data_IF_613899955186
#
_entry.id   IF_613899955186
#
_cell.length_a   1.000
_cell.length_b   1.000
_cell.length_c   1.000
_cell.angle_alpha   90.00
_cell.angle_beta   90.00
_cell.angle_gamma   90.00
#
_symmetry.space_group_name_H-M   'P 1'
#
loop_
_entity.id
_entity.type
_entity.pdbx_description
1 polymer ?
#
# COMPACT_ATOMS: atom_id res chain seq x y z
N UNK A 1 3.07 19.28 19.45
CA UNK A 1 3.37 17.64 18.31
C UNK A 1 3.12 18.33 16.83
N UNK A 2 3.82 18.33 16.02
CA UNK A 2 3.67 18.92 14.53
C UNK A 2 2.37 17.91 13.94
N UNK A 3 1.31 18.36 13.39
CA UNK A 3 0.45 17.30 12.94
C UNK A 3 0.91 16.97 12.02
N UNK A 4 1.06 15.88 11.29
CA UNK A 4 1.53 15.09 10.21
C UNK A 4 0.91 15.24 8.83
N UNK A 5 1.43 15.93 7.66
CA UNK A 5 0.50 15.93 6.58
C UNK A 5 -0.32 14.60 5.89
N UNK A 6 -1.72 14.33 5.28
CA UNK A 6 -2.15 13.74 4.46
C UNK A 6 -1.10 12.83 3.70
N UNK A 7 -0.55 13.97 2.69
CA UNK A 7 1.13 13.12 2.03
C UNK A 7 1.98 12.51 2.95
N UNK A 8 2.43 12.84 4.08
CA UNK A 8 3.37 12.31 4.53
C UNK A 8 3.17 10.55 5.54
N UNK A 9 1.61 10.94 5.52
CA UNK A 9 0.49 9.43 6.30
C UNK A 9 0.50 8.94 5.71
N UNK A 10 0.03 9.41 3.59
CA UNK A 10 -0.49 8.03 2.40
C UNK A 10 1.18 7.94 2.45
N UNK A 11 2.44 8.48 2.03
CA UNK A 11 3.63 7.94 1.90
C UNK A 11 4.27 6.64 3.03
N UNK A 12 3.87 6.59 4.31
CA UNK A 12 4.19 6.17 5.29
C UNK A 12 2.81 4.53 5.50
N UNK A 13 1.60 4.71 4.80
CA UNK A 13 0.76 3.67 4.63
C UNK A 13 1.24 2.55 3.05
N UNK A 14 1.95 3.47 2.12
CA UNK A 14 2.51 3.15 0.99
C UNK A 14 3.54 2.22 1.41
N UNK A 15 4.50 2.35 2.00
CA UNK A 15 5.91 1.89 2.81
C UNK A 15 5.19 0.80 3.61
N UNK A 16 4.21 0.77 4.34
CA UNK A 16 3.89 -0.15 5.45
C UNK A 16 2.88 -1.45 4.33
N UNK A 17 2.24 -0.88 3.59
CA UNK A 17 1.59 -1.90 2.58
C UNK A 17 2.86 -2.73 1.91
N UNK A 18 3.75 -2.33 1.29
CA UNK A 18 5.13 -2.65 0.49
C UNK A 18 5.75 -3.68 1.28
N UNK A 19 6.28 -3.02 2.88
CA UNK A 19 6.66 -4.12 3.66
C UNK A 19 5.86 -5.14 3.71
N UNK A 20 4.25 -5.67 4.18
CA UNK A 20 3.85 -6.40 4.25
C UNK A 20 3.84 -7.30 3.12
N UNK A 21 3.71 -6.58 1.82
CA UNK A 21 3.50 -7.20 0.86
C UNK A 21 5.03 -8.49 0.59
N UNK A 22 6.11 -7.86 1.00
CA UNK A 22 7.42 -8.25 1.18
C UNK A 22 7.12 -9.37 1.90
N UNK A 23 6.75 -9.40 2.79
CA UNK A 23 6.88 -10.48 4.34
C UNK A 23 5.81 -11.61 3.50
N UNK A 24 4.78 -11.27 3.18
CA UNK A 24 3.76 -12.45 3.20
C UNK A 24 4.36 -13.41 1.55
N UNK A 25 5.44 -12.51 0.56
CA UNK A 25 5.87 -13.08 -0.27
C UNK A 25 6.81 -13.84 0.11
N UNK A 26 8.12 -13.84 1.13
CA UNK A 26 9.14 -13.99 1.71
C UNK A 26 10.18 -13.17 0.00
N UNK A 27 10.03 -12.63 -0.19
CA UNK A 27 10.51 -11.60 -1.11
C UNK A 27 10.46 -10.08 -1.44
N UNK A 28 12.03 -9.44 -1.99
CA UNK A 28 11.12 -7.97 -1.95
C UNK A 28 10.56 -7.37 -3.44
N UNK A 29 10.51 -8.35 -4.29
CA UNK A 29 9.24 -8.43 -5.44
C UNK A 29 8.07 -8.09 -5.12
N UNK A 30 7.25 -6.73 -5.19
CA UNK A 30 6.19 -6.54 -5.05
C UNK A 30 5.37 -7.05 -5.74
N UNK A 31 5.61 -7.58 -6.59
CA UNK A 31 4.47 -8.71 -7.80
C UNK A 31 4.73 -10.02 -7.17
N UNK A 32 5.31 -10.19 -6.36
CA UNK A 32 5.52 -11.61 -5.81
C UNK A 32 4.61 -11.61 -4.74
N UNK A 33 4.33 -10.35 -4.11
CA UNK A 33 3.62 -9.96 -3.01
C UNK A 33 2.57 -9.77 -3.16
N UNK A 34 2.00 -9.63 -4.52
CA UNK A 34 0.39 -9.11 -4.98
C UNK A 34 0.12 -10.70 -5.09
N UNK A 35 1.01 -11.14 -5.70
CA UNK A 35 0.35 -12.29 -6.42
C UNK A 35 0.41 -13.95 -4.63
N UNK A 36 1.00 -13.43 -3.90
CA UNK A 36 0.74 -14.25 -3.05
C UNK A 36 -0.11 -13.78 -2.29
N UNK A 37 -0.40 -12.50 -1.79
CA UNK A 37 -1.77 -12.01 -1.20
C UNK A 37 -2.77 -12.46 -1.88
N UNK A 38 -2.88 -12.47 -2.97
CA UNK A 38 -3.69 -12.92 -3.97
C UNK A 38 -4.22 -14.51 -3.84
N UNK A 39 -3.15 -15.13 -3.83
CA UNK A 39 -3.35 -16.30 -3.22
C UNK A 39 -4.19 -16.79 -2.22
N UNK A 40 -3.74 -16.30 -1.41
CA UNK A 40 -4.17 -16.59 -0.08
C UNK A 40 -5.59 -15.40 0.18
N UNK A 41 -5.91 -15.07 -0.03
CA UNK A 41 -7.26 -14.58 -0.16
C UNK A 41 -7.34 -13.31 0.92
N UNK A 42 -6.43 -12.37 0.93
CA UNK A 42 -5.76 -11.48 1.59
C UNK A 42 -6.22 -9.88 1.02
N UNK A 43 -5.70 -10.06 -0.36
CA UNK A 43 -6.04 -9.38 -1.33
C UNK A 43 -7.60 -9.38 -2.05
N UNK A 44 -8.38 -8.24 -2.25
CA UNK A 44 -9.64 -8.93 -3.48
C UNK A 44 -8.78 -8.21 -4.50
N UNK A 45 -9.40 -8.56 -6.12
CA UNK A 45 -8.74 -7.64 -7.42
C UNK A 45 -8.84 -6.03 -7.18
N UNK A 46 -9.93 -5.40 -6.53
CA UNK A 46 -10.42 -4.39 -6.35
C UNK A 46 -9.43 -3.55 -5.06
N UNK A 47 -8.74 -4.07 -4.16
CA UNK A 47 -7.78 -3.93 -3.34
C UNK A 47 -6.14 -3.71 -3.82
N UNK A 48 -6.06 -4.76 -4.55
CA UNK A 48 -5.26 -4.95 -5.53
C UNK A 48 -4.86 -3.33 -6.51
N UNK A 49 -6.00 -3.38 -6.98
CA UNK A 49 -5.96 -2.31 -8.39
C UNK A 49 -5.77 -0.85 -7.55
N UNK A 50 -6.90 -0.44 -6.56
CA UNK A 50 -6.21 0.22 -4.88
C UNK A 50 -4.94 0.51 -4.98
N UNK A 51 -4.06 -0.66 -4.44
CA UNK A 51 -2.93 -0.26 -3.71
C UNK A 51 -2.13 0.12 -5.09
N UNK A 52 -1.87 -0.72 -6.40
CA UNK A 52 -1.09 -0.22 -7.78
C UNK A 52 -1.31 0.91 -7.70
N UNK A 53 -2.49 1.94 -7.44
CA UNK A 53 -2.75 2.89 -8.15
C UNK A 53 -1.82 3.88 -7.08
N UNK A 54 -2.13 3.46 -6.02
CA UNK A 54 -1.66 4.42 -4.96
C UNK A 54 0.19 4.35 -4.98
N UNK A 55 0.68 3.12 -5.22
CA UNK A 55 1.63 2.89 -6.01
C UNK A 55 2.86 3.89 -6.67
N UNK A 56 2.18 3.89 -8.22
CA UNK A 56 2.17 4.52 -9.15
C UNK A 56 1.64 6.18 -8.60
N UNK A 57 1.39 7.03 -7.37
CA UNK A 57 0.79 8.22 -7.25
C UNK A 57 2.54 8.38 -6.54
N UNK A 58 2.78 7.65 -5.16
CA UNK A 58 3.64 7.96 -4.61
C UNK A 58 4.53 7.87 -5.61
N UNK A 59 4.80 7.15 -6.85
CA UNK A 59 6.15 7.22 -7.66
C UNK A 59 6.46 8.62 -7.95
N UNK A 60 5.01 9.11 -8.88
CA UNK A 60 4.62 10.34 -9.78
C UNK A 60 5.35 11.59 -8.26
N UNK A 61 4.86 11.20 -6.61
CA UNK A 61 4.95 12.13 -5.62
C UNK A 61 6.78 12.58 -5.65
N UNK A 62 7.06 11.43 -5.25
CA UNK A 62 8.27 10.97 -5.56
C UNK A 62 9.24 11.22 -6.12
N UNK A 63 8.47 11.37 -8.07
CA UNK A 63 9.23 12.13 -9.06
C UNK A 63 9.18 13.61 -9.36
N UNK A 64 8.17 14.02 -8.49
CA UNK A 64 8.05 15.50 -8.22
C UNK A 64 7.11 15.91 -9.30
N UNK A 65 6.80 14.93 -10.23
CA UNK A 65 5.48 14.79 -11.11
C UNK A 65 4.31 15.65 -10.65
N UNK A 66 3.58 16.95 -11.45
CA UNK A 66 2.37 17.26 -10.63
C UNK A 66 1.61 16.17 -11.19
N UNK A 67 0.76 16.31 -9.90
CA UNK A 67 -1.01 15.56 -9.80
C UNK A 67 -1.76 16.05 -9.81
N UNK A 68 -2.96 15.95 -10.33
CA UNK A 68 -4.50 15.97 -10.88
C UNK A 68 -5.03 16.50 -9.35
N UNK A 69 -4.67 15.49 -8.79
CA UNK A 69 -5.47 15.83 -7.20
C UNK A 69 -4.38 15.61 -6.05
N UNK A 70 -4.23 16.15 -4.77
CA UNK A 70 -3.72 15.46 -3.74
C UNK A 70 -3.63 13.28 -3.12
N UNK A 71 -2.89 13.04 -2.45
CA UNK A 71 -3.69 12.39 -1.96
C UNK A 71 -4.39 13.15 -0.87
N UNK A 72 -6.16 11.97 -0.48
CA UNK A 72 -6.98 12.17 0.52
C UNK A 72 -6.89 11.11 1.54
N UNK A 73 -7.70 12.07 2.53
CA UNK A 73 -7.71 11.05 3.92
C UNK A 73 -8.51 9.57 4.08
N UNK A 74 -9.23 9.24 2.65
CA UNK A 74 -10.29 7.75 2.23
C UNK A 74 -8.77 6.79 2.07
N UNK A 75 -8.29 7.48 1.41
CA UNK A 75 -6.80 6.78 0.84
C UNK A 75 -5.57 5.97 1.48
N UNK A 76 -5.74 6.96 2.71
CA UNK A 76 -4.60 6.37 3.79
C UNK A 76 -5.44 5.59 4.41
N UNK A 77 -6.60 5.72 5.16
CA UNK A 77 -7.60 4.84 5.76
C UNK A 77 -7.28 3.44 5.06
N UNK A 78 -8.08 3.74 3.75
CA UNK A 78 -7.83 2.01 2.65
C UNK A 78 -6.41 1.74 2.81
N UNK A 79 -5.42 2.58 2.83
CA UNK A 79 -3.75 1.76 2.46
C UNK A 79 -3.94 0.74 3.98
N UNK A 80 -4.73 1.50 5.32
CA UNK A 80 -4.21 1.34 6.19
C UNK A 80 -5.14 -0.07 6.81
N UNK A 81 -6.05 -0.31 5.88
CA UNK A 81 -7.08 -1.80 5.99
C UNK A 81 -6.77 -2.85 5.09
N UNK A 82 -5.70 -2.38 3.87
CA UNK A 82 -4.89 -2.90 3.32
C UNK A 82 -3.53 -3.59 3.70
N UNK A 83 -2.76 -2.94 4.67
CA UNK A 83 -1.86 -3.21 5.30
C UNK A 83 -2.34 -4.22 6.42
N UNK A 84 -3.83 -4.04 7.35
CA UNK A 84 -4.46 -4.97 8.45
C UNK A 84 -4.76 -6.40 7.25
N UNK A 85 -4.60 -6.22 7.14
CA UNK A 85 -5.41 -7.53 5.80
C UNK A 85 -4.04 -8.57 5.65
N UNK A 86 -3.26 -7.62 4.85
CA UNK A 86 -1.78 -8.05 4.77
C UNK A 86 -1.07 -8.57 6.16
N UNK A 87 -1.57 -8.34 7.67
CA UNK A 87 -0.79 -8.33 8.34
C UNK A 87 -1.53 -9.32 9.12
N UNK A 88 -2.53 -9.83 8.78
CA UNK A 88 -3.37 -11.37 9.17
C UNK A 88 -2.78 -12.39 8.77
N UNK A 89 -1.64 -12.56 7.52
CA UNK A 89 -1.07 -13.80 7.49
C UNK A 89 -0.53 -14.23 8.52
N UNK A 90 -1.20 -15.14 9.74
CA UNK A 90 -0.24 -16.09 10.67
C UNK A 90 0.73 -16.94 10.02
N UNK A 91 2.04 -16.64 10.64
CA UNK A 91 3.12 -17.83 9.99
C UNK A 91 2.79 -18.66 11.20
N UNK A 92 1.86 -20.05 9.75
CA UNK A 92 1.78 -20.96 10.83
C UNK A 92 3.42 -21.80 10.50
#
# INVERSE_FOLDING_TARGET
>A
MAEVSIERRFRGSVRLVTLHLWRVARSTDVEDGFREARRLGMLKPEDEAFVRSCFELDGRMEAGVPLDAPPSQDMVDELQRCAIRLNTADPA
#
